data_IF_920983392312
#
_entry.id   IF_920983392312
#
_cell.length_a   1.000
_cell.length_b   1.000
_cell.length_c   1.000
_cell.angle_alpha   90.00
_cell.angle_beta   90.00
_cell.angle_gamma   90.00
#
_symmetry.space_group_name_H-M   'P 1'
#
loop_
_entity.id
_entity.type
_entity.pdbx_description
1 polymer ?
#
# COMPACT_ATOMS: atom_id res chain seq x y z
N UNK A 1 -16.30 -21.83 -18.41
CA UNK A 1 -15.40 -21.52 -17.46
C UNK A 1 -14.29 -20.09 -18.16
N UNK A 2 -14.01 -19.87 -19.51
CA UNK A 2 -13.52 -19.02 -19.86
C UNK A 2 -13.80 -17.21 -19.82
N UNK A 3 -15.24 -17.10 -19.95
CA UNK A 3 -15.99 -16.20 -19.58
C UNK A 3 -15.76 -15.31 -18.17
N UNK A 4 -15.66 -16.45 -16.93
CA UNK A 4 -14.99 -15.86 -15.94
C UNK A 4 -13.81 -15.45 -15.71
N UNK A 5 -12.63 -16.00 -16.64
CA UNK A 5 -11.61 -15.59 -16.57
C UNK A 5 -10.95 -14.09 -17.32
N UNK A 6 -12.03 -14.18 -18.48
CA UNK A 6 -12.16 -12.54 -19.28
C UNK A 6 -12.48 -11.65 -18.42
N UNK A 7 -13.76 -11.48 -17.43
CA UNK A 7 -14.25 -10.90 -16.84
C UNK A 7 -13.53 -9.98 -16.00
N UNK A 8 -12.21 -11.16 -15.44
CA UNK A 8 -11.25 -10.43 -14.28
C UNK A 8 -10.38 -10.07 -14.63
N UNK A 9 -9.77 -10.26 -16.09
CA UNK A 9 -8.38 -9.43 -16.93
C UNK A 9 -8.85 -8.32 -17.36
N UNK A 10 -10.19 -8.02 -17.89
CA UNK A 10 -11.21 -6.96 -18.27
C UNK A 10 -11.33 -5.55 -16.83
N UNK A 11 -11.36 -6.52 -15.91
CA UNK A 11 -11.59 -5.27 -14.77
C UNK A 11 -10.20 -5.09 -14.37
N UNK A 12 -9.63 -5.67 -14.26
CA UNK A 12 -8.07 -5.79 -13.84
C UNK A 12 -7.35 -4.37 -14.99
N UNK A 13 -7.65 -4.72 -16.24
CA UNK A 13 -7.24 -3.72 -17.51
C UNK A 13 -7.73 -2.39 -17.33
N UNK A 14 -9.48 -2.12 -16.93
CA UNK A 14 -9.69 -0.85 -16.47
C UNK A 14 -9.59 -0.11 -15.39
N UNK A 15 -9.25 -0.73 -14.25
CA UNK A 15 -8.93 -0.34 -13.16
C UNK A 15 -7.03 0.32 -13.95
N UNK A 16 -5.78 -0.28 -14.16
CA UNK A 16 -4.91 0.18 -14.59
C UNK A 16 -5.00 0.95 -15.56
N UNK A 17 -5.87 1.33 -16.77
CA UNK A 17 -6.10 1.99 -17.63
C UNK A 17 -7.18 4.12 -17.04
N UNK A 18 -8.23 3.52 -16.09
CA UNK A 18 -7.93 4.81 -14.87
C UNK A 18 -7.30 5.47 -14.42
N UNK A 19 -6.31 4.34 -13.62
CA UNK A 19 -4.96 5.05 -12.75
C UNK A 19 -4.54 6.09 -13.98
N UNK A 20 -3.97 5.40 -14.97
CA UNK A 20 -3.27 6.01 -15.97
C UNK A 20 -3.58 7.46 -16.37
N UNK A 21 -5.02 7.60 -16.80
CA UNK A 21 -6.07 8.46 -17.40
C UNK A 21 -5.77 9.56 -16.04
N UNK A 22 -5.72 9.22 -14.71
CA UNK A 22 -6.01 10.22 -13.82
C UNK A 22 -4.34 11.25 -13.69
N UNK A 23 -3.33 10.47 -13.83
CA UNK A 23 -1.84 10.21 -13.83
C UNK A 23 -1.60 11.40 -14.93
N UNK A 24 -1.94 11.38 -16.33
CA UNK A 24 -1.90 11.79 -17.21
C UNK A 24 -2.65 13.26 -17.36
N UNK A 25 -3.81 13.22 -16.56
CA UNK A 25 -5.00 14.73 -16.63
C UNK A 25 -3.96 15.51 -16.27
N UNK A 26 -3.11 14.93 -14.97
CA UNK A 26 -2.72 16.39 -14.30
C UNK A 26 -2.84 15.80 -12.74
N UNK A 27 -4.28 15.27 -12.66
CA UNK A 27 -4.74 15.24 -11.03
C UNK A 27 -3.31 14.94 -9.93
N UNK A 28 -4.02 15.64 -8.68
CA UNK A 28 -3.22 15.96 -8.05
C UNK A 28 -3.55 14.60 -7.28
N UNK A 29 -1.79 13.99 -7.21
CA UNK A 29 -1.61 12.51 -6.87
C UNK A 29 -1.38 12.85 -5.21
N UNK A 30 -1.08 13.89 -4.80
CA UNK A 30 -0.67 13.87 -3.71
C UNK A 30 -1.45 13.16 -2.61
N UNK A 31 -2.79 13.56 -2.32
CA UNK A 31 -3.42 12.78 -1.25
C UNK A 31 -3.58 11.34 -1.85
N UNK A 32 -3.61 11.08 -2.95
CA UNK A 32 -3.11 9.49 -2.97
C UNK A 32 -2.21 8.48 -2.66
N UNK A 33 -0.99 9.45 -3.07
CA UNK A 33 0.31 8.79 -2.46
C UNK A 33 0.28 9.00 -0.86
N UNK A 34 -0.26 10.25 -0.39
CA UNK A 34 -0.18 10.35 1.49
C UNK A 34 -1.29 8.77 1.44
N UNK A 35 -2.28 8.48 0.82
CA UNK A 35 -3.05 7.31 1.55
C UNK A 35 -2.28 5.62 1.13
N UNK A 36 -1.61 5.92 0.30
CA UNK A 36 0.08 4.28 0.03
C UNK A 36 0.44 4.30 1.09
N UNK A 37 1.18 5.80 1.64
CA UNK A 37 2.14 5.70 2.56
C UNK A 37 0.99 5.59 3.82
N UNK A 38 0.19 6.09 4.24
CA UNK A 38 -0.72 5.58 5.39
C UNK A 38 -0.97 4.11 5.71
N UNK A 39 -1.12 3.52 4.57
CA UNK A 39 -1.66 2.22 3.96
C UNK A 39 -0.62 1.23 4.33
N UNK A 40 0.60 1.68 3.71
CA UNK A 40 1.86 0.53 3.97
C UNK A 40 2.09 0.85 5.53
N UNK A 41 2.38 1.74 5.58
CA UNK A 41 3.11 2.47 7.27
C UNK A 41 1.84 1.53 8.44
N UNK A 42 0.85 1.63 8.24
CA UNK A 42 -0.24 0.80 8.74
C UNK A 42 -0.45 -0.28 9.12
N UNK A 43 -0.04 -1.18 7.98
CA UNK A 43 0.42 -2.42 7.91
C UNK A 43 1.42 -3.02 8.16
N UNK A 44 2.85 -2.20 7.90
CA UNK A 44 4.06 -2.72 8.83
C UNK A 44 4.10 -2.44 10.68
N UNK A 45 3.45 -1.57 10.80
CA UNK A 45 3.13 -1.27 12.56
C UNK A 45 1.85 -2.48 12.87
N UNK A 46 1.09 -3.07 12.18
CA UNK A 46 0.25 -3.80 12.13
C UNK A 46 1.41 -5.51 12.64
N UNK A 47 2.15 -5.39 11.36
CA UNK A 47 2.67 -7.07 11.24
C UNK A 47 3.66 -6.82 12.84
N UNK A 48 4.28 -5.83 12.78
CA UNK A 48 4.85 -5.97 14.42
C UNK A 48 4.41 -5.16 15.88
N UNK A 49 3.24 -5.61 15.54
CA UNK A 49 2.61 -4.92 16.81
C UNK A 49 0.89 -6.12 17.01
N UNK A 50 0.97 -6.83 16.23
CA UNK A 50 -0.30 -7.84 15.94
C UNK A 50 -0.81 -9.01 17.50
N UNK A 51 0.97 -9.38 17.75
CA UNK A 51 1.13 -10.43 18.82
C UNK A 51 1.50 -9.51 20.38
N UNK A 52 0.92 -10.20 21.34
CA UNK A 52 1.88 -9.99 22.31
C UNK A 52 1.42 -8.88 22.92
N UNK A 53 2.08 -8.33 24.05
CA UNK A 53 1.89 -7.12 25.03
C UNK A 53 2.85 -5.95 24.17
N UNK A 54 2.14 -5.16 24.70
CA UNK A 54 3.44 -3.93 24.11
C UNK A 54 5.13 -4.06 24.03
N UNK A 55 4.90 -4.85 25.72
CA UNK A 55 6.30 -5.26 26.12
C UNK A 55 7.14 -5.87 25.03
N UNK A 56 6.97 -6.76 24.36
CA UNK A 56 6.84 -7.78 23.62
C UNK A 56 7.05 -7.28 22.12
N UNK A 57 6.85 -6.52 21.68
CA UNK A 57 7.27 -5.77 19.92
C UNK A 57 8.39 -5.39 19.78
N UNK A 58 8.77 -6.04 18.68
CA UNK A 58 10.23 -5.83 18.38
C UNK A 58 10.27 -4.28 17.46
N UNK A 59 10.32 -3.23 18.68
CA UNK A 59 10.24 -2.16 17.98
C UNK A 59 11.22 -1.77 17.22
N UNK A 60 12.56 -2.73 17.39
CA UNK A 60 13.79 -2.45 16.46
C UNK A 60 13.76 -2.95 14.93
N UNK A 61 12.76 -4.32 14.57
CA UNK A 61 12.72 -4.62 13.97
C UNK A 61 11.69 -3.65 12.97
N UNK A 62 10.73 -3.16 13.63
CA UNK A 62 9.80 -2.16 12.93
C UNK A 62 10.15 -1.06 12.25
N UNK A 63 10.98 -0.11 12.90
CA UNK A 63 12.43 0.43 12.90
C UNK A 63 12.94 0.58 11.86
N UNK A 64 13.68 -0.61 11.59
CA UNK A 64 14.31 -1.23 10.28
C UNK A 64 13.76 -1.19 9.28
N UNK A 65 12.32 -1.70 9.37
CA UNK A 65 11.54 -2.06 7.75
C UNK A 65 11.18 -0.50 7.92
N UNK A 66 10.37 0.50 8.38
CA UNK A 66 10.26 1.62 7.59
C UNK A 66 11.18 2.40 7.35
N UNK A 67 12.35 2.25 7.85
CA UNK A 67 13.70 3.31 7.07
C UNK A 67 13.48 2.31 5.40
N UNK A 68 13.50 1.78 4.67
CA UNK A 68 13.75 0.67 3.71
C UNK A 68 12.38 1.64 2.61
N UNK A 69 11.17 2.01 3.52
CA UNK A 69 10.18 2.69 2.73
C UNK A 69 10.03 4.27 2.60
N UNK A 70 10.58 4.83 3.91
CA UNK A 70 11.16 6.68 3.26
C UNK A 70 12.02 6.85 4.71
N UNK A 71 12.88 7.99 3.84
CA UNK A 71 14.18 8.26 4.93
C UNK A 71 13.05 9.17 6.64
N UNK A 72 13.12 8.03 7.52
CA UNK A 72 13.04 8.30 8.65
C UNK A 72 14.13 8.65 9.45
N UNK A 73 14.00 10.14 10.15
CA UNK A 73 15.17 11.01 10.84
C UNK A 73 15.05 10.66 12.25
#
# INVERSE_FOLDING_TARGET
NVLKYDDVLNRQREAIYSDRRHILEGDDLHDRVQKFLTDVVGEVVEEHTAEGSSDDWDLEALWTELKTLYPVS
#
